data_IF_147505688171
#
_entry.id   IF_147505688171
#
_cell.length_a   1.000
_cell.length_b   1.000
_cell.length_c   1.000
_cell.angle_alpha   90.00
_cell.angle_beta   90.00
_cell.angle_gamma   90.00
#
_symmetry.space_group_name_H-M   'P 1'
#
loop_
_entity.id
_entity.type
_entity.pdbx_description
1 polymer ?
#
# COMPACT_ATOMS: atom_id res chain seq x y z
N UNK A 1 4.81 -8.44 -0.69
CA UNK A 1 3.60 -8.23 -0.54
C UNK A 1 2.83 -9.85 -0.85
N UNK A 2 2.71 -10.04 -1.60
CA UNK A 2 2.54 -11.32 -1.82
C UNK A 2 4.04 -12.43 -1.16
N UNK A 3 3.17 -13.31 -0.25
CA UNK A 3 1.35 -14.06 -0.49
C UNK A 3 0.39 -12.90 0.44
N UNK A 4 0.99 -12.44 1.56
CA UNK A 4 -0.50 -11.60 2.44
C UNK A 4 -1.16 -11.39 1.70
N UNK A 5 -0.82 -10.50 0.64
CA UNK A 5 -2.49 -9.91 0.03
C UNK A 5 -3.24 -10.76 -0.74
N UNK A 6 -2.88 -12.50 -0.94
CA UNK A 6 -3.83 -13.41 -1.53
C UNK A 6 -4.38 -14.01 -0.13
N UNK A 7 -3.94 -13.69 1.10
CA UNK A 7 -4.31 -14.47 2.56
C UNK A 7 -5.27 -13.89 3.17
N UNK A 8 -5.11 -12.77 3.39
CA UNK A 8 -5.09 -11.59 4.05
C UNK A 8 -6.95 -11.31 3.91
N UNK A 9 -7.88 -11.36 4.61
CA UNK A 9 -9.08 -10.80 4.61
C UNK A 9 -9.15 -9.31 4.56
N UNK A 10 -8.13 -8.45 4.53
CA UNK A 10 -7.43 -7.00 4.95
C UNK A 10 -5.75 -6.94 5.31
N UNK A 11 -5.52 -5.57 4.51
CA UNK A 11 -4.35 -5.69 4.71
C UNK A 11 -4.43 -4.24 4.68
N UNK A 12 -3.90 -3.77 5.91
CA UNK A 12 -3.54 -1.92 6.03
C UNK A 12 -2.05 -1.80 6.29
N UNK A 13 -1.87 -0.67 5.44
CA UNK A 13 0.07 -0.50 5.61
C UNK A 13 -0.31 1.31 6.31
N UNK A 14 0.43 0.74 7.36
CA UNK A 14 0.73 1.60 8.21
C UNK A 14 2.28 2.51 8.22
N UNK A 15 2.44 4.02 8.27
CA UNK A 15 3.60 4.65 8.55
C UNK A 15 3.54 5.67 9.86
N UNK A 16 3.45 4.93 10.57
CA UNK A 16 3.17 5.43 11.61
C UNK A 16 2.16 6.40 12.40
N UNK A 17 0.72 5.66 11.92
CA UNK A 17 -0.05 6.03 12.72
C UNK A 17 -0.15 5.72 14.36
N UNK A 18 -0.83 6.71 15.06
CA UNK A 18 -1.49 6.08 16.26
C UNK A 18 -2.23 5.00 16.52
N UNK A 19 -2.34 3.83 17.38
CA UNK A 19 -2.79 2.83 17.97
C UNK A 19 -4.31 3.09 18.08
N UNK A 20 -4.82 3.91 18.27
CA UNK A 20 -5.75 4.69 18.62
C UNK A 20 -7.10 4.76 16.92
N UNK A 21 -5.91 5.68 16.07
CA UNK A 21 -6.05 5.51 15.18
C UNK A 21 -6.83 4.69 13.83
N UNK A 22 -5.07 3.67 14.39
CA UNK A 22 -5.29 2.80 13.77
C UNK A 22 -6.73 1.97 13.94
N UNK A 23 -7.06 1.81 15.17
CA UNK A 23 -8.47 0.80 15.52
C UNK A 23 -9.74 1.45 15.43
N UNK A 24 -9.44 3.25 14.80
CA UNK A 24 -11.19 3.45 14.78
C UNK A 24 -11.17 3.76 13.47
N UNK A 25 -10.29 3.20 12.34
CA UNK A 25 -10.12 2.49 10.45
C UNK A 25 -10.56 1.37 10.60
N UNK A 26 -10.11 0.69 11.39
CA UNK A 26 -10.05 -0.84 10.98
C UNK A 26 -11.38 -1.20 12.22
N UNK A 27 -12.28 -0.30 13.28
CA UNK A 27 -13.59 -0.94 13.50
C UNK A 27 -14.61 -0.22 12.63
N UNK A 28 -14.05 0.70 11.48
CA UNK A 28 -15.00 1.61 10.68
C UNK A 28 -15.67 2.46 11.66
N UNK A 29 -14.86 2.85 12.95
CA UNK A 29 -15.67 4.25 13.53
C UNK A 29 -15.10 5.54 12.82
N UNK A 30 -14.42 5.32 11.94
CA UNK A 30 -13.40 6.48 10.37
C UNK A 30 -12.98 6.19 9.84
N UNK A 31 -13.21 6.79 8.54
CA UNK A 31 -13.89 6.10 6.99
C UNK A 31 -12.03 6.01 6.84
N UNK A 32 -11.27 5.14 6.31
CA UNK A 32 -10.00 4.61 5.30
C UNK A 32 -10.13 5.90 4.40
N UNK A 33 -9.07 7.17 4.86
CA UNK A 33 -8.38 7.83 3.19
C UNK A 33 -7.39 7.78 2.81
N UNK A 34 -6.46 7.09 3.66
CA UNK A 34 -4.86 6.84 3.13
C UNK A 34 -4.62 6.32 1.32
N UNK A 35 -3.76 7.13 0.64
CA UNK A 35 -3.60 6.74 -0.30
C UNK A 35 -2.20 6.55 -0.87
N UNK A 36 -1.68 5.38 -1.54
CA UNK A 36 -0.58 5.20 -1.25
C UNK A 36 0.58 6.12 -2.08
N UNK A 37 1.59 6.65 -1.41
CA UNK A 37 2.30 7.59 -1.78
C UNK A 37 4.11 7.11 -2.30
N UNK A 38 3.79 5.32 -3.15
CA UNK A 38 4.41 5.65 -4.05
C UNK A 38 4.03 3.95 -4.71
N UNK A 39 4.61 3.63 -5.92
CA UNK A 39 4.20 2.21 -6.62
C UNK A 39 4.63 0.82 -5.39
N UNK A 40 4.06 -0.04 -5.36
CA UNK A 40 4.20 -1.24 -4.64
C UNK A 40 4.56 -2.48 -5.36
N UNK A 41 5.90 -2.90 -5.43
CA UNK A 41 6.56 -3.36 -6.78
C UNK A 41 6.08 -4.76 -6.66
N UNK A 42 6.10 -5.66 -7.57
CA UNK A 42 5.62 -6.98 -7.82
C UNK A 42 6.40 -8.18 -6.97
N UNK A 43 7.46 -7.86 -7.26
CA UNK A 43 8.83 -8.95 -7.03
C UNK A 43 9.84 -7.89 -6.89
N UNK A 44 11.52 -8.21 -6.09
CA UNK A 44 12.24 -7.97 -6.16
C UNK A 44 13.01 -7.49 -7.46
N UNK A 45 12.83 -8.34 -8.49
CA UNK A 45 13.90 -7.68 -9.63
C UNK A 45 12.97 -6.70 -10.32
N UNK A 46 11.88 -6.52 -10.06
CA UNK A 46 11.01 -5.15 -10.34
C UNK A 46 11.72 -3.65 -9.80
N UNK A 47 12.34 -4.09 -8.39
CA UNK A 47 12.72 -2.76 -7.55
C UNK A 47 14.07 -3.17 -8.16
N UNK A 48 15.12 -3.65 -8.52
CA UNK A 48 16.40 -3.49 -8.83
C UNK A 48 16.23 -3.25 -10.15
N UNK A 49 15.34 -3.42 -10.98
CA UNK A 49 15.22 -2.68 -12.28
C UNK A 49 14.39 -1.17 -12.67
N UNK A 50 14.17 -0.68 -11.00
CA UNK A 50 13.12 0.25 -11.10
C UNK A 50 14.56 1.51 -10.74
N UNK A 51 14.08 2.85 -11.97
CA UNK A 51 15.16 3.93 -11.80
C UNK A 51 14.74 4.55 -10.50
N UNK A 52 15.71 4.96 -9.84
CA UNK A 52 15.20 5.98 -8.67
C UNK A 52 15.29 7.37 -9.28
N UNK A 53 15.75 7.88 -9.73
CA UNK A 53 15.57 9.34 -10.18
C UNK A 53 14.19 8.98 -11.42
N UNK A 54 13.30 8.33 -11.54
CA UNK A 54 12.36 8.54 -12.29
C UNK A 54 10.76 8.08 -11.51
N UNK A 55 10.28 9.06 -11.45
CA UNK A 55 9.10 9.20 -10.93
C UNK A 55 7.81 8.03 -11.37
N UNK A 56 7.39 7.20 -10.68
CA UNK A 56 6.00 6.42 -11.26
C UNK A 56 6.55 5.33 -12.42
N UNK A 57 7.97 4.64 -12.04
CA UNK A 57 8.86 3.80 -13.16
C UNK A 57 8.47 2.41 -13.39
N UNK A 58 7.75 1.81 -12.09
CA UNK A 58 7.50 0.34 -11.94
C UNK A 58 6.55 0.26 -13.45
N UNK A 59 6.96 -0.13 -14.50
CA UNK A 59 6.29 -0.91 -15.61
C UNK A 59 4.39 -1.81 -15.17
N UNK A 60 4.88 -2.71 -14.25
CA UNK A 60 3.82 -3.39 -13.32
C UNK A 60 3.27 -3.74 -12.11
N UNK A 61 3.30 -2.33 -11.09
CA UNK A 61 3.10 -2.60 -10.01
C UNK A 61 2.01 -3.23 -9.56
N UNK A 62 2.27 -3.96 -8.34
CA UNK A 62 0.93 -5.07 -7.27
C UNK A 62 0.03 -3.73 -7.12
N UNK A 63 0.48 -2.58 -6.83
CA UNK A 63 -0.19 -1.72 -6.02
C UNK A 63 0.14 -0.08 -7.13
N UNK A 64 -0.35 0.56 -7.69
CA UNK A 64 -0.17 2.12 -8.31
C UNK A 64 0.30 3.22 -7.15
N UNK A 65 0.90 3.95 -7.40
CA UNK A 65 0.65 5.20 -6.59
C UNK A 65 -0.66 5.69 -6.87
N UNK A 66 -1.11 6.16 -5.69
CA UNK A 66 -2.59 6.47 -5.50
C UNK A 66 -3.49 5.66 -5.13
N UNK A 67 -3.12 4.40 -5.05
CA UNK A 67 -4.01 3.26 -5.02
C UNK A 67 -4.81 3.49 -3.17
N UNK A 68 -5.70 2.84 -2.99
CA UNK A 68 -6.32 3.19 -1.38
C UNK A 68 -8.06 2.57 -1.68
N UNK A 69 -7.77 1.68 -0.76
CA UNK A 69 -9.68 1.43 -0.81
C UNK A 69 -10.31 2.39 0.27
N UNK A 70 -11.51 2.40 -0.27
CA UNK A 70 -12.86 2.86 1.03
C UNK A 70 -13.44 1.75 1.52
N UNK A 71 -13.04 1.94 3.20
CA UNK A 71 -14.13 1.15 3.51
C UNK A 71 -15.40 1.59 3.89
#
# INVERSE_FOLDING_TARGET
>A
LAPIVEQAAAVVANWGASAEALLDVLSGAAPARGRLPFDIPRSMAAVEASRPDVPFDTEDPLFRFGHGLAL
#
